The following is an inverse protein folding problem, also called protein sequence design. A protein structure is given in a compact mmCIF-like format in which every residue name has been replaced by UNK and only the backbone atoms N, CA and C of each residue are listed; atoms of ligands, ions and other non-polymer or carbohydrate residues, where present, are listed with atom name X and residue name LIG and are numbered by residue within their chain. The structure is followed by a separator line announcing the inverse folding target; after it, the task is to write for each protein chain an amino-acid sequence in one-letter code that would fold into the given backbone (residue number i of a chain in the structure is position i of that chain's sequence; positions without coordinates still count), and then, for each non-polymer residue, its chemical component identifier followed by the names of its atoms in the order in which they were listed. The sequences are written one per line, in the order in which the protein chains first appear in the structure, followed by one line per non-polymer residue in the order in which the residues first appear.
data_IF_939162994717
#
_entry.id   IF_939162994717
#
_cell.length_a   1.000
_cell.length_b   1.000
_cell.length_c   1.000
_cell.angle_alpha   90.00
_cell.angle_beta   90.00
_cell.angle_gamma   90.00
#
_symmetry.space_group_name_H-M   'P 1'
#
loop_
_entity.id
_entity.type
_entity.pdbx_description
1 polymer ?
2 non-polymer ?
3 non-polymer ?
4 water ?
#
# COMPACT_ATOMS: atom_id res chain seq x y z
N UNK A 5 -17.82 12.69 9.10
CA UNK A 5 -18.86 12.76 8.04
C UNK A 5 -19.58 14.12 8.02
N UNK A 6 -19.14 14.96 7.07
CA UNK A 6 -19.71 16.29 6.83
C UNK A 6 -18.74 17.38 7.25
N UNK A 7 -17.70 16.99 7.98
CA UNK A 7 -16.61 17.87 8.33
C UNK A 7 -15.38 17.02 8.57
N UNK A 8 -14.21 17.64 8.64
CA UNK A 8 -12.99 16.86 8.66
C UNK A 8 -12.24 17.03 9.94
N UNK A 9 -11.48 16.00 10.29
CA UNK A 9 -10.60 16.00 11.45
C UNK A 9 -9.20 15.80 10.95
N UNK A 10 -8.37 16.78 11.25
CA UNK A 10 -7.00 16.83 10.82
C UNK A 10 -6.23 17.39 12.00
N UNK A 11 -5.13 16.74 12.35
CA UNK A 11 -4.34 17.11 13.51
C UNK A 11 -5.10 16.90 14.80
N UNK A 12 -6.09 16.01 14.77
CA UNK A 12 -7.00 15.83 15.90
C UNK A 12 -7.91 17.02 16.12
N UNK A 13 -7.98 17.94 15.16
CA UNK A 13 -8.87 19.11 15.24
C UNK A 13 -9.94 19.02 14.14
N UNK A 14 -11.17 19.41 14.50
CA UNK A 14 -12.31 19.41 13.59
C UNK A 14 -12.44 20.71 12.82
N UNK A 15 -12.59 20.58 11.51
CA UNK A 15 -12.82 21.72 10.63
C UNK A 15 -14.09 21.46 9.86
N UNK A 16 -15.02 22.40 9.92
CA UNK A 16 -16.20 22.35 9.07
C UNK A 16 -15.77 22.52 7.63
N UNK A 17 -16.39 21.77 6.75
CA UNK A 17 -16.07 21.87 5.35
C UNK A 17 -17.15 21.15 4.61
N UNK A 18 -17.16 21.33 3.30
CA UNK A 18 -18.14 20.71 2.42
C UNK A 18 -17.45 20.59 1.11
N UNK A 19 -17.96 19.74 0.24
CA UNK A 19 -17.28 19.43 -0.98
C UNK A 19 -16.98 20.66 -1.84
N UNK A 20 -17.85 21.67 -1.78
CA UNK A 20 -17.64 22.92 -2.53
C UNK A 20 -16.44 23.74 -2.07
N UNK A 21 -15.90 23.41 -0.88
CA UNK A 21 -14.68 24.09 -0.41
C UNK A 21 -13.39 23.64 -1.14
N UNK A 22 -13.51 22.59 -1.96
CA UNK A 22 -12.40 21.89 -2.56
C UNK A 22 -12.42 22.09 -4.06
N UNK A 23 -11.23 22.24 -4.60
CA UNK A 23 -11.11 22.28 -6.03
C UNK A 23 -10.34 21.06 -6.52
N UNK A 24 -10.68 20.64 -7.72
CA UNK A 24 -10.28 19.37 -8.22
C UNK A 24 -9.03 19.52 -9.06
N UNK A 25 -7.95 18.90 -8.62
CA UNK A 25 -6.72 18.93 -9.35
C UNK A 25 -6.50 17.72 -10.28
N UNK A 26 -7.50 16.87 -10.47
CA UNK A 26 -7.35 15.74 -11.37
C UNK A 26 -7.11 14.42 -10.69
N UNK A 27 -7.24 13.38 -11.50
CA UNK A 27 -7.39 12.04 -11.01
C UNK A 27 -6.03 11.43 -10.77
N UNK A 28 -5.86 10.73 -9.66
CA UNK A 28 -4.65 10.00 -9.36
C UNK A 28 -4.78 8.49 -9.53
N UNK A 29 -5.94 7.94 -9.12
CA UNK A 29 -6.30 6.54 -9.44
C UNK A 29 -7.79 6.41 -9.80
N UNK A 30 -8.14 5.33 -10.51
CA UNK A 30 -9.52 4.90 -10.62
C UNK A 30 -9.52 3.46 -11.07
N UNK A 31 -10.69 2.83 -11.04
CA UNK A 31 -10.87 1.52 -11.68
C UNK A 31 -11.34 0.39 -10.80
N UNK A 32 -10.56 0.04 -9.78
CA UNK A 32 -10.85 -1.14 -8.93
C UNK A 32 -11.57 -0.76 -7.65
N UNK A 33 -11.21 0.39 -7.07
CA UNK A 33 -11.79 0.80 -5.80
C UNK A 33 -12.15 2.29 -5.84
N UNK A 34 -12.70 2.73 -6.98
CA UNK A 34 -13.24 4.09 -7.13
C UNK A 34 -12.27 5.11 -7.74
N UNK A 35 -12.83 6.29 -8.07
CA UNK A 35 -12.07 7.38 -8.66
C UNK A 35 -11.42 8.12 -7.48
N UNK A 36 -10.09 8.23 -7.47
CA UNK A 36 -9.40 9.07 -6.44
C UNK A 36 -8.85 10.36 -7.06
N UNK A 37 -9.32 11.49 -6.54
CA UNK A 37 -8.91 12.80 -6.99
C UNK A 37 -7.90 13.43 -6.03
N UNK A 38 -6.97 14.20 -6.60
CA UNK A 38 -6.19 15.11 -5.82
C UNK A 38 -7.02 16.39 -5.70
N UNK A 39 -7.26 16.88 -4.49
CA UNK A 39 -8.11 18.06 -4.30
C UNK A 39 -7.44 19.05 -3.36
N UNK A 40 -7.83 20.32 -3.48
CA UNK A 40 -7.17 21.42 -2.83
C UNK A 40 -8.25 22.31 -2.21
N UNK A 41 -8.07 22.70 -0.94
CA UNK A 41 -8.96 23.70 -0.31
C UNK A 41 -8.85 25.04 -1.01
N UNK A 42 -9.96 25.53 -1.52
CA UNK A 42 -9.99 26.81 -2.25
C UNK A 42 -9.35 27.99 -1.51
N UNK A 43 -9.52 28.07 -0.18
CA UNK A 43 -9.02 29.22 0.60
C UNK A 43 -7.55 29.12 1.01
N UNK A 44 -7.03 27.93 1.26
CA UNK A 44 -5.67 27.80 1.78
C UNK A 44 -4.65 27.18 0.77
N UNK A 45 -5.13 26.34 -0.13
CA UNK A 45 -4.25 25.67 -1.06
C UNK A 45 -3.76 24.31 -0.54
N UNK A 46 -4.19 23.92 0.66
CA UNK A 46 -3.72 22.62 1.23
C UNK A 46 -4.35 21.54 0.41
N UNK A 47 -3.69 20.41 0.33
CA UNK A 47 -4.07 19.37 -0.63
C UNK A 47 -4.35 18.03 0.05
N UNK A 48 -5.34 17.33 -0.48
CA UNK A 48 -5.75 16.02 0.07
C UNK A 48 -6.12 15.13 -1.09
N UNK A 49 -6.41 13.87 -0.78
CA UNK A 49 -6.95 12.91 -1.73
C UNK A 49 -8.38 12.73 -1.38
N UNK A 50 -9.23 12.58 -2.42
CA UNK A 50 -10.59 12.42 -2.21
C UNK A 50 -11.10 11.31 -3.09
N UNK A 51 -11.64 10.28 -2.47
CA UNK A 51 -12.25 9.21 -3.24
C UNK A 51 -13.73 9.48 -3.41
N UNK A 52 -14.22 9.30 -4.63
CA UNK A 52 -15.61 9.57 -4.97
C UNK A 52 -16.32 8.25 -5.27
N UNK A 53 -17.36 8.03 -4.51
CA UNK A 53 -18.31 6.94 -4.70
C UNK A 53 -19.64 7.49 -5.20
N UNK A 54 -19.97 7.12 -6.45
CA UNK A 54 -21.18 7.55 -7.09
C UNK A 54 -22.30 6.61 -6.69
N UNK A 55 -23.41 7.16 -6.26
CA UNK A 55 -24.59 6.34 -5.89
C UNK A 55 -25.04 5.46 -7.07
N UNK A 56 -24.95 6.02 -8.29
CA UNK A 56 -25.27 5.31 -9.53
C UNK A 56 -24.14 4.39 -10.01
N UNK A 57 -23.06 4.28 -9.26
CA UNK A 57 -21.94 3.50 -9.72
C UNK A 57 -22.15 2.02 -9.71
N UNK A 58 -21.18 1.32 -10.29
CA UNK A 58 -21.10 -0.12 -10.23
C UNK A 58 -21.23 -0.57 -8.80
N UNK A 59 -22.11 -1.54 -8.57
CA UNK A 59 -22.49 -1.91 -7.22
C UNK A 59 -21.40 -2.68 -6.57
N UNK A 60 -20.68 -3.48 -7.35
CA UNK A 60 -19.56 -4.23 -6.82
C UNK A 60 -18.40 -3.29 -6.45
N UNK A 61 -18.08 -2.33 -7.33
CA UNK A 61 -17.09 -1.34 -6.96
C UNK A 61 -17.49 -0.59 -5.69
N UNK A 62 -18.77 -0.22 -5.56
CA UNK A 62 -19.23 0.46 -4.35
C UNK A 62 -19.08 -0.42 -3.10
N UNK A 63 -19.34 -1.70 -3.22
CA UNK A 63 -19.07 -2.62 -2.09
C UNK A 63 -17.58 -2.64 -1.69
N UNK A 64 -16.69 -2.54 -2.68
CA UNK A 64 -15.25 -2.47 -2.43
C UNK A 64 -14.83 -1.16 -1.76
N UNK A 65 -15.21 -0.03 -2.37
CA UNK A 65 -15.01 1.26 -1.74
C UNK A 65 -15.43 1.20 -0.23
N UNK A 66 -16.60 0.62 0.05
CA UNK A 66 -17.12 0.66 1.40
C UNK A 66 -16.38 -0.26 2.41
N UNK A 67 -15.89 -1.40 1.92
CA UNK A 67 -15.05 -2.29 2.75
C UNK A 67 -13.73 -1.60 3.09
N UNK A 68 -13.12 -1.02 2.07
CA UNK A 68 -11.85 -0.33 2.22
C UNK A 68 -12.04 0.74 3.31
N UNK A 69 -13.08 1.59 3.14
CA UNK A 69 -13.34 2.67 4.08
C UNK A 69 -13.60 2.14 5.43
N UNK A 70 -14.34 1.05 5.50
CA UNK A 70 -14.61 0.51 6.82
C UNK A 70 -13.28 0.21 7.58
N UNK A 71 -12.34 -0.38 6.88
CA UNK A 71 -11.02 -0.70 7.43
C UNK A 71 -10.20 0.58 7.75
N UNK A 72 -10.23 1.55 6.87
CA UNK A 72 -9.49 2.80 7.08
C UNK A 72 -9.97 3.52 8.36
N UNK A 73 -11.29 3.59 8.53
CA UNK A 73 -11.88 4.23 9.70
C UNK A 73 -11.51 3.50 10.96
N UNK A 74 -11.44 2.17 10.87
CA UNK A 74 -11.01 1.33 12.02
C UNK A 74 -9.54 1.50 12.37
N UNK A 75 -8.72 1.90 11.38
CA UNK A 75 -7.26 1.87 11.51
C UNK A 75 -6.61 3.21 11.80
N UNK A 76 -7.37 4.11 12.44
CA UNK A 76 -6.92 5.52 12.67
C UNK A 76 -5.70 5.55 13.57
N UNK A 77 -5.57 4.54 14.43
CA UNK A 77 -4.41 4.44 15.29
C UNK A 77 -3.22 3.71 14.65
N UNK A 78 -3.30 3.26 13.38
CA UNK A 78 -2.10 2.63 12.74
C UNK A 78 -1.38 3.62 11.84
N UNK A 79 -0.12 3.96 12.15
CA UNK A 79 0.58 4.96 11.32
C UNK A 79 0.96 4.48 9.93
N UNK A 80 0.76 3.19 9.64
CA UNK A 80 1.20 2.62 8.37
C UNK A 80 0.07 2.49 7.40
N UNK A 81 -1.10 3.00 7.76
CA UNK A 81 -2.24 2.91 6.92
C UNK A 81 -2.72 4.33 6.71
N UNK A 82 -3.09 4.65 5.46
CA UNK A 82 -3.51 6.01 5.10
C UNK A 82 -4.68 6.41 5.96
N UNK A 83 -4.67 7.65 6.40
CA UNK A 83 -5.69 8.09 7.30
C UNK A 83 -6.80 8.86 6.57
N UNK A 84 -8.01 8.77 7.16
CA UNK A 84 -9.20 9.32 6.60
C UNK A 84 -9.56 10.48 7.46
N UNK A 85 -9.76 11.62 6.86
CA UNK A 85 -10.08 12.86 7.61
C UNK A 85 -11.59 13.04 7.80
N UNK A 86 -12.37 12.33 6.98
CA UNK A 86 -13.83 12.41 7.06
C UNK A 86 -14.46 12.17 5.72
N UNK A 87 -15.76 12.44 5.66
CA UNK A 87 -16.59 12.13 4.49
C UNK A 87 -17.64 13.19 4.27
N UNK A 88 -18.09 13.30 3.02
CA UNK A 88 -19.19 14.14 2.68
C UNK A 88 -20.13 13.27 1.90
N UNK A 89 -21.37 13.19 2.34
CA UNK A 89 -22.41 12.39 1.69
C UNK A 89 -23.39 13.36 1.02
N UNK A 90 -23.52 13.29 -0.30
CA UNK A 90 -24.55 14.07 -0.95
C UNK A 90 -25.66 13.13 -1.41
N UNK A 91 -26.68 13.68 -2.04
CA UNK A 91 -27.74 12.88 -2.64
C UNK A 91 -27.25 11.91 -3.69
N UNK A 92 -26.14 12.22 -4.35
CA UNK A 92 -25.68 11.42 -5.43
C UNK A 92 -24.30 10.82 -5.26
N UNK A 93 -23.52 11.32 -4.29
CA UNK A 93 -22.17 10.84 -4.12
C UNK A 93 -21.79 10.73 -2.66
N UNK A 94 -20.72 10.00 -2.46
CA UNK A 94 -19.95 10.04 -1.24
C UNK A 94 -18.52 10.41 -1.59
N UNK A 95 -17.99 11.41 -0.88
CA UNK A 95 -16.62 11.87 -1.04
C UNK A 95 -15.84 11.53 0.23
N UNK A 96 -14.79 10.74 0.07
CA UNK A 96 -13.99 10.25 1.19
C UNK A 96 -12.65 11.01 1.21
N UNK A 97 -12.45 11.80 2.22
CA UNK A 97 -11.22 12.61 2.32
C UNK A 97 -10.14 11.90 3.09
N UNK A 98 -8.95 11.88 2.49
CA UNK A 98 -7.82 11.18 2.99
C UNK A 98 -6.54 11.91 2.76
N UNK A 99 -5.59 11.56 3.58
CA UNK A 99 -4.27 12.09 3.49
C UNK A 99 -3.68 11.69 2.14
N UNK A 100 -3.11 12.69 1.51
CA UNK A 100 -2.51 12.53 0.19
C UNK A 100 -1.09 11.95 0.29
N UNK A 101 -0.82 10.87 -0.45
CA UNK A 101 0.53 10.34 -0.55
C UNK A 101 1.12 10.76 -1.88
N UNK A 102 2.42 10.56 -2.08
CA UNK A 102 3.16 11.10 -3.24
C UNK A 102 2.92 10.29 -4.49
N UNK A 103 3.09 8.97 -4.37
CA UNK A 103 2.76 8.03 -5.44
C UNK A 103 2.84 6.60 -4.90
N UNK A 104 2.57 5.61 -5.74
CA UNK A 104 2.72 4.20 -5.37
C UNK A 104 4.05 3.60 -5.79
N UNK A 105 4.38 2.44 -5.18
CA UNK A 105 5.67 1.79 -5.42
C UNK A 105 5.79 1.34 -6.88
N UNK A 106 4.68 0.94 -7.48
CA UNK A 106 4.68 0.62 -8.91
C UNK A 106 5.15 1.78 -9.81
N UNK A 107 4.65 2.99 -9.61
CA UNK A 107 5.15 4.17 -10.32
C UNK A 107 6.60 4.50 -10.06
N UNK A 108 7.05 4.29 -8.82
CA UNK A 108 8.46 4.54 -8.50
C UNK A 108 9.31 3.59 -9.33
N UNK A 109 8.85 2.35 -9.46
CA UNK A 109 9.54 1.32 -10.24
C UNK A 109 9.66 1.77 -11.68
N UNK A 110 8.56 2.18 -12.26
CA UNK A 110 8.53 2.59 -13.66
C UNK A 110 9.37 3.81 -13.91
N UNK A 111 9.39 4.75 -12.97
CA UNK A 111 10.21 5.95 -13.09
C UNK A 111 11.68 5.67 -12.96
N UNK A 112 12.02 4.83 -11.98
CA UNK A 112 13.38 4.40 -11.75
C UNK A 112 13.91 3.73 -13.00
N UNK A 113 13.06 2.93 -13.62
CA UNK A 113 13.41 2.06 -14.75
C UNK A 113 14.46 1.00 -14.37
N UNK A 114 14.35 0.50 -13.17
CA UNK A 114 15.16 -0.64 -12.73
C UNK A 114 14.98 -0.89 -11.25
N UNK A 115 15.86 -1.70 -10.66
CA UNK A 115 15.86 -2.10 -9.25
C UNK A 115 15.74 -0.94 -8.25
N UNK A 116 14.88 -1.09 -7.26
CA UNK A 116 14.87 -0.16 -6.12
C UNK A 116 15.85 -0.66 -5.05
N UNK A 117 16.69 0.23 -4.47
CA UNK A 117 17.72 -0.19 -3.54
C UNK A 117 17.20 -0.94 -2.28
N UNK A 118 17.95 -1.92 -1.80
CA UNK A 118 17.64 -2.66 -0.60
C UNK A 118 17.27 -1.77 0.59
N UNK A 119 18.03 -0.69 0.81
CA UNK A 119 17.76 0.13 1.98
C UNK A 119 16.32 0.75 2.01
N UNK A 120 15.85 1.15 0.86
CA UNK A 120 14.51 1.64 0.69
C UNK A 120 13.49 0.50 0.89
N UNK A 121 13.82 -0.69 0.38
CA UNK A 121 12.92 -1.84 0.51
C UNK A 121 12.91 -2.31 1.94
N UNK A 122 14.00 -2.15 2.66
CA UNK A 122 14.02 -2.43 4.08
C UNK A 122 13.00 -1.56 4.82
N UNK A 123 13.04 -0.26 4.58
CA UNK A 123 12.05 0.57 5.24
C UNK A 123 10.63 0.19 4.86
N UNK A 124 10.48 -0.21 3.62
CA UNK A 124 9.18 -0.52 3.10
C UNK A 124 8.61 -1.76 3.76
N UNK A 125 9.46 -2.75 3.94
CA UNK A 125 9.07 -4.02 4.51
C UNK A 125 8.62 -3.81 5.96
N UNK A 126 9.38 -2.99 6.72
CA UNK A 126 9.01 -2.70 8.08
C UNK A 126 7.60 -2.16 8.12
N UNK A 127 7.36 -1.16 7.30
CA UNK A 127 6.09 -0.47 7.37
C UNK A 127 4.96 -1.38 6.97
N UNK A 128 5.20 -2.18 5.94
CA UNK A 128 4.13 -2.98 5.39
C UNK A 128 3.85 -4.19 6.30
N UNK A 129 4.89 -4.79 6.84
CA UNK A 129 4.67 -5.86 7.81
C UNK A 129 3.88 -5.39 9.03
N UNK A 130 4.23 -4.22 9.55
CA UNK A 130 3.50 -3.67 10.65
C UNK A 130 2.07 -3.34 10.34
N UNK A 131 1.80 -2.89 9.10
CA UNK A 131 0.44 -2.59 8.75
C UNK A 131 -0.37 -3.90 8.77
N UNK A 132 0.19 -4.95 8.20
CA UNK A 132 -0.52 -6.27 8.09
C UNK A 132 -0.74 -6.93 9.45
N UNK A 133 0.25 -6.78 10.32
CA UNK A 133 0.19 -7.31 11.66
C UNK A 133 -0.88 -6.59 12.49
N UNK A 134 -0.91 -5.26 12.37
CA UNK A 134 -1.95 -4.47 12.98
C UNK A 134 -3.34 -4.90 12.49
N UNK A 135 -3.54 -4.94 11.18
CA UNK A 135 -4.81 -5.41 10.64
C UNK A 135 -5.23 -6.78 11.19
N UNK A 136 -4.32 -7.73 11.17
CA UNK A 136 -4.56 -9.09 11.65
C UNK A 136 -4.88 -9.12 13.14
N UNK A 137 -3.96 -8.63 13.97
CA UNK A 137 -4.13 -8.61 15.41
C UNK A 137 -5.33 -7.83 15.90
N UNK A 138 -5.41 -6.55 15.51
CA UNK A 138 -6.47 -5.67 15.99
C UNK A 138 -7.80 -5.94 15.37
N UNK A 139 -7.82 -6.47 14.16
CA UNK A 139 -9.06 -6.42 13.45
C UNK A 139 -9.41 -7.72 12.82
N UNK A 140 -8.54 -8.73 12.87
CA UNK A 140 -8.86 -10.02 12.26
C UNK A 140 -8.89 -9.89 10.75
N UNK A 141 -8.28 -8.81 10.24
CA UNK A 141 -8.38 -8.49 8.81
C UNK A 141 -7.14 -8.98 8.05
N UNK A 142 -7.43 -9.60 6.92
CA UNK A 142 -6.45 -9.92 5.90
C UNK A 142 -6.67 -9.03 4.66
N UNK A 143 -5.58 -8.67 4.00
CA UNK A 143 -5.62 -7.71 2.91
C UNK A 143 -6.04 -8.33 1.56
N UNK A 144 -5.35 -9.40 1.18
CA UNK A 144 -5.67 -10.21 -0.03
C UNK A 144 -5.25 -9.57 -1.34
N UNK A 145 -4.43 -8.53 -1.29
CA UNK A 145 -4.00 -7.94 -2.52
C UNK A 145 -2.74 -7.07 -2.38
N UNK A 146 -1.78 -7.56 -1.63
CA UNK A 146 -0.57 -6.79 -1.37
C UNK A 146 0.28 -6.75 -2.63
N UNK A 147 0.60 -5.54 -3.09
CA UNK A 147 1.40 -5.40 -4.30
C UNK A 147 1.84 -3.98 -4.48
N UNK A 148 2.85 -3.75 -5.37
CA UNK A 148 3.40 -2.44 -5.43
C UNK A 148 2.42 -1.30 -5.70
N UNK A 149 1.37 -1.55 -6.45
CA UNK A 149 0.41 -0.48 -6.71
C UNK A 149 -0.37 -0.07 -5.42
N UNK A 150 -0.33 -0.92 -4.40
CA UNK A 150 -1.00 -0.69 -3.12
C UNK A 150 -0.09 -0.20 -2.00
N UNK A 151 1.17 0.06 -2.36
CA UNK A 151 2.13 0.60 -1.40
C UNK A 151 2.42 2.06 -1.77
N UNK A 152 2.18 2.97 -0.83
CA UNK A 152 2.25 4.40 -1.10
C UNK A 152 3.42 5.00 -0.32
N UNK A 153 4.16 5.89 -1.00
CA UNK A 153 5.25 6.66 -0.41
C UNK A 153 4.95 8.12 -0.61
N UNK A 154 5.57 8.94 0.22
CA UNK A 154 5.53 10.39 0.06
C UNK A 154 6.93 11.03 0.21
N UNK A 155 6.96 12.34 0.01
CA UNK A 155 8.21 13.11 -0.05
C UNK A 155 8.77 13.32 1.33
N UNK A 156 7.97 13.00 2.34
CA UNK A 156 8.47 12.97 3.70
C UNK A 156 9.11 11.66 4.11
N UNK A 157 9.21 10.70 3.20
CA UNK A 157 9.79 9.40 3.55
C UNK A 157 8.81 8.37 4.10
N UNK A 158 7.52 8.72 4.24
CA UNK A 158 6.56 7.80 4.82
C UNK A 158 6.15 6.73 3.83
N UNK A 159 5.77 5.59 4.38
CA UNK A 159 5.32 4.44 3.59
C UNK A 159 4.07 3.85 4.21
N UNK A 160 3.01 3.74 3.41
CA UNK A 160 1.77 3.17 3.92
C UNK A 160 1.11 2.19 2.97
N UNK A 161 0.29 1.34 3.56
CA UNK A 161 -0.49 0.38 2.83
C UNK A 161 -1.85 0.99 2.57
N UNK A 162 -2.46 0.59 1.45
CA UNK A 162 -3.77 1.07 1.05
C UNK A 162 -4.63 0.00 0.29
N UNK A 163 -5.86 0.42 -0.06
CA UNK A 163 -6.89 -0.35 -0.82
C UNK A 163 -7.23 -1.70 -0.24
N UNK A 164 -8.14 -1.69 0.73
CA UNK A 164 -8.62 -2.91 1.37
C UNK A 164 -10.02 -3.28 0.84
N UNK A 165 -10.32 -2.92 -0.40
CA UNK A 165 -11.59 -3.21 -1.02
C UNK A 165 -12.02 -4.67 -1.10
N UNK A 166 -11.08 -5.62 -1.17
CA UNK A 166 -11.37 -7.07 -1.13
C UNK A 166 -10.66 -7.77 0.03
N UNK A 167 -10.36 -7.01 1.09
CA UNK A 167 -9.93 -7.57 2.36
C UNK A 167 -11.03 -8.47 2.91
N UNK A 168 -10.63 -9.62 3.45
CA UNK A 168 -11.56 -10.51 4.17
C UNK A 168 -11.34 -10.47 5.67
N UNK A 169 -12.35 -10.89 6.44
CA UNK A 169 -12.22 -11.04 7.90
C UNK A 169 -12.10 -12.55 8.27
N UNK A 170 -11.12 -12.91 9.12
CA UNK A 170 -10.89 -14.30 9.66
C UNK A 170 -9.45 -14.74 9.40
N UNK A 204 -2.16 -16.62 5.85
CA UNK A 204 -1.36 -17.25 4.79
C UNK A 204 -0.83 -16.25 3.73
N UNK A 205 -1.48 -16.17 2.55
CA UNK A 205 -0.86 -15.65 1.30
C UNK A 205 -0.59 -14.16 1.20
N UNK A 206 -1.00 -13.39 2.22
CA UNK A 206 -0.60 -11.99 2.29
C UNK A 206 0.95 -11.90 2.37
N UNK A 207 1.55 -12.75 3.21
CA UNK A 207 2.99 -12.90 3.33
C UNK A 207 3.67 -13.25 2.01
N UNK A 208 3.06 -14.13 1.24
CA UNK A 208 3.56 -14.50 -0.06
C UNK A 208 3.54 -13.33 -1.06
N UNK A 209 2.44 -12.57 -1.08
CA UNK A 209 2.32 -11.41 -1.96
C UNK A 209 3.35 -10.34 -1.63
N UNK A 210 3.72 -10.20 -0.36
CA UNK A 210 4.81 -9.29 0.07
C UNK A 210 6.16 -9.76 -0.47
N UNK A 211 6.46 -11.05 -0.30
CA UNK A 211 7.67 -11.62 -0.82
C UNK A 211 7.80 -11.38 -2.31
N UNK A 212 6.75 -11.71 -3.07
CA UNK A 212 6.74 -11.44 -4.49
C UNK A 212 6.91 -9.94 -4.88
N UNK A 213 6.22 -9.05 -4.18
CA UNK A 213 6.36 -7.63 -4.39
C UNK A 213 7.82 -7.16 -4.13
N UNK A 214 8.46 -7.68 -3.09
CA UNK A 214 9.82 -7.34 -2.80
C UNK A 214 10.76 -7.83 -3.88
N UNK A 215 10.52 -9.01 -4.43
CA UNK A 215 11.37 -9.52 -5.50
C UNK A 215 11.18 -8.65 -6.74
N UNK A 216 9.93 -8.35 -7.07
CA UNK A 216 9.62 -7.46 -8.18
C UNK A 216 10.37 -6.13 -8.04
N UNK A 217 10.24 -5.51 -6.88
CA UNK A 217 10.84 -4.16 -6.69
C UNK A 217 12.34 -4.21 -6.62
N UNK A 218 12.89 -5.27 -6.01
CA UNK A 218 14.34 -5.45 -5.88
C UNK A 218 15.07 -5.69 -7.20
N UNK A 219 14.40 -6.39 -8.12
CA UNK A 219 14.94 -6.75 -9.42
C UNK A 219 14.45 -5.83 -10.51
N UNK A 220 13.37 -5.13 -10.26
CA UNK A 220 12.68 -4.38 -11.33
C UNK A 220 11.96 -5.29 -12.32
N UNK A 221 11.85 -6.58 -12.00
CA UNK A 221 11.11 -7.56 -12.86
C UNK A 221 10.05 -8.33 -12.04
N UNK A 222 8.79 -8.21 -12.45
CA UNK A 222 7.73 -9.02 -11.88
C UNK A 222 8.11 -10.46 -12.19
N UNK A 223 8.28 -11.29 -11.15
CA UNK A 223 8.66 -12.64 -11.47
C UNK A 223 7.62 -13.45 -12.34
N UNK A 224 6.38 -13.01 -12.46
CA UNK A 224 5.43 -13.75 -13.31
C UNK A 224 5.05 -12.94 -14.57
N UNK A 225 6.08 -12.22 -15.03
CA UNK A 225 6.11 -11.36 -16.23
C UNK A 225 5.45 -11.97 -17.47
N UNK A 226 5.90 -13.15 -17.87
CA UNK A 226 5.54 -13.71 -19.17
C UNK A 226 4.34 -14.66 -19.11
N UNK A 227 3.77 -14.80 -17.93
CA UNK A 227 2.54 -15.55 -17.78
C UNK A 227 1.41 -14.84 -18.48
N UNK A 228 0.76 -15.54 -19.43
CA UNK A 228 -0.32 -14.94 -20.20
C UNK A 228 -1.62 -14.89 -19.45
N UNK A 229 -1.77 -15.73 -18.42
CA UNK A 229 -3.07 -15.91 -17.77
C UNK A 229 -2.90 -16.09 -16.31
N UNK A 230 -3.96 -15.78 -15.55
CA UNK A 230 -3.90 -15.94 -14.11
C UNK A 230 -3.67 -17.40 -13.74
N UNK A 231 -4.30 -18.30 -14.46
CA UNK A 231 -4.19 -19.70 -14.11
C UNK A 231 -2.73 -20.12 -14.34
N UNK A 232 -2.13 -19.64 -15.42
CA UNK A 232 -0.73 -19.91 -15.64
C UNK A 232 0.15 -19.50 -14.46
N UNK A 233 -0.16 -18.35 -13.89
CA UNK A 233 0.59 -17.87 -12.75
C UNK A 233 0.39 -18.85 -11.60
N UNK A 234 -0.83 -19.30 -11.39
CA UNK A 234 -1.10 -20.25 -10.30
C UNK A 234 -0.30 -21.56 -10.50
N UNK A 235 -0.23 -22.04 -11.73
CA UNK A 235 0.53 -23.26 -11.98
C UNK A 235 1.99 -23.07 -11.70
N UNK A 236 2.53 -21.91 -12.03
CA UNK A 236 3.96 -21.67 -11.73
C UNK A 236 4.22 -21.62 -10.23
N UNK A 237 3.34 -20.98 -9.49
CA UNK A 237 3.48 -20.83 -8.05
C UNK A 237 3.52 -22.22 -7.42
N UNK A 238 2.66 -23.13 -7.90
CA UNK A 238 2.60 -24.47 -7.35
C UNK A 238 3.67 -25.37 -7.90
N UNK A 239 3.99 -25.27 -9.18
CA UNK A 239 4.86 -26.25 -9.77
C UNK A 239 6.36 -25.91 -9.65
N UNK A 240 6.70 -24.62 -9.57
CA UNK A 240 8.12 -24.19 -9.65
C UNK A 240 8.65 -23.81 -8.28
N UNK A 241 9.97 -23.73 -8.18
CA UNK A 241 10.63 -23.24 -6.99
C UNK A 241 10.20 -21.80 -6.77
N UNK A 242 10.13 -21.36 -5.53
CA UNK A 242 9.87 -19.92 -5.27
C UNK A 242 10.89 -19.02 -5.99
N UNK A 243 10.44 -17.88 -6.51
CA UNK A 243 11.32 -16.90 -7.14
C UNK A 243 12.05 -16.03 -6.11
N UNK A 244 13.06 -16.60 -5.52
CA UNK A 244 13.98 -15.94 -4.60
C UNK A 244 14.83 -14.84 -5.24
N UNK A 245 15.36 -14.00 -4.37
CA UNK A 245 16.23 -12.92 -4.80
C UNK A 245 17.48 -13.52 -5.45
N UNK A 246 17.90 -12.98 -6.59
CA UNK A 246 19.16 -13.48 -7.14
C UNK A 246 20.36 -13.32 -6.19
N UNK A 247 21.29 -14.27 -6.30
CA UNK A 247 22.50 -14.33 -5.50
C UNK A 247 23.62 -13.37 -5.84
N UNK A 248 23.66 -12.78 -7.03
CA UNK A 248 24.83 -11.92 -7.33
C UNK A 248 24.49 -10.46 -7.66
N UNK A 249 23.58 -9.89 -6.87
CA UNK A 249 23.19 -8.50 -6.95
C UNK A 249 23.54 -7.73 -5.70
N UNK A 250 24.32 -8.30 -4.81
CA UNK A 250 24.71 -7.56 -3.59
C UNK A 250 23.65 -7.47 -2.48
N UNK A 251 22.56 -8.24 -2.56
CA UNK A 251 21.57 -8.25 -1.48
C UNK A 251 22.17 -8.87 -0.23
N UNK A 252 21.88 -8.31 0.94
CA UNK A 252 22.34 -8.94 2.19
C UNK A 252 21.73 -10.32 2.40
N UNK A 253 22.39 -11.11 3.22
CA UNK A 253 21.89 -12.39 3.59
C UNK A 253 20.56 -12.22 4.31
N UNK A 254 20.48 -11.21 5.18
CA UNK A 254 19.21 -10.87 5.87
C UNK A 254 18.01 -10.65 4.92
N UNK A 255 18.21 -9.85 3.89
CA UNK A 255 17.16 -9.58 2.91
C UNK A 255 16.82 -10.85 2.18
N UNK A 256 17.83 -11.60 1.76
CA UNK A 256 17.55 -12.89 1.08
C UNK A 256 16.82 -13.89 1.96
N UNK A 257 17.24 -14.00 3.23
CA UNK A 257 16.54 -14.83 4.20
C UNK A 257 15.08 -14.42 4.41
N UNK A 258 14.84 -13.10 4.51
CA UNK A 258 13.51 -12.63 4.74
C UNK A 258 12.58 -13.00 3.60
N UNK A 259 13.04 -12.74 2.40
CA UNK A 259 12.27 -13.10 1.21
C UNK A 259 12.02 -14.59 1.11
N UNK A 260 13.04 -15.38 1.43
CA UNK A 260 12.88 -16.83 1.40
C UNK A 260 11.88 -17.29 2.42
N UNK A 261 11.84 -16.66 3.58
CA UNK A 261 10.81 -16.98 4.56
C UNK A 261 9.40 -16.62 4.08
N UNK A 262 9.24 -15.45 3.42
CA UNK A 262 7.94 -14.99 2.91
C UNK A 262 7.44 -15.93 1.81
N UNK A 263 8.38 -16.44 1.03
CA UNK A 263 8.06 -17.28 -0.09
C UNK A 263 8.16 -18.79 0.25
N UNK A 264 7.80 -19.17 1.45
CA UNK A 264 7.78 -20.57 1.86
C UNK A 264 6.47 -21.14 1.36
N UNK A 265 6.50 -22.17 0.53
CA UNK A 265 5.27 -22.71 -0.07
C UNK A 265 4.43 -23.45 0.97
N UNK A 266 5.06 -24.24 1.81
CA UNK A 266 4.34 -24.91 2.90
C UNK A 266 3.91 -23.94 4.01
N UNK A 267 2.61 -23.75 4.20
CA UNK A 267 2.07 -22.79 5.19
C UNK A 267 2.42 -23.15 6.63
N UNK A 268 2.64 -24.43 6.89
CA UNK A 268 3.10 -24.87 8.19
C UNK A 268 4.49 -24.36 8.46
N UNK A 269 5.19 -23.91 7.43
CA UNK A 269 6.56 -23.42 7.60
C UNK A 269 6.66 -21.94 7.45
N UNK A 270 5.56 -21.31 7.06
CA UNK A 270 5.59 -19.89 6.81
C UNK A 270 5.37 -19.08 8.09
N UNK A 271 6.28 -18.13 8.37
CA UNK A 271 6.21 -17.51 9.70
C UNK A 271 5.00 -16.66 9.94
N UNK A 272 4.49 -16.67 11.17
CA UNK A 272 3.52 -15.66 11.62
C UNK A 272 4.15 -14.24 11.58
N UNK A 273 3.31 -13.21 11.52
CA UNK A 273 3.82 -11.87 11.49
C UNK A 273 4.67 -11.55 12.70
N UNK A 274 4.25 -12.05 13.87
CA UNK A 274 4.98 -11.75 15.08
C UNK A 274 6.41 -12.30 14.98
N UNK A 275 6.60 -13.43 14.28
CA UNK A 275 7.96 -13.93 14.02
C UNK A 275 8.68 -13.17 12.89
N UNK A 276 7.98 -12.80 11.82
CA UNK A 276 8.63 -11.94 10.81
C UNK A 276 9.11 -10.63 11.43
N UNK A 277 8.40 -10.14 12.43
CA UNK A 277 8.80 -8.87 13.05
C UNK A 277 10.02 -9.02 13.91
N UNK A 278 10.43 -10.27 14.18
CA UNK A 278 11.67 -10.53 14.88
C UNK A 278 12.84 -10.77 13.93
N UNK A 279 12.56 -10.92 12.64
CA UNK A 279 13.62 -11.21 11.67
C UNK A 279 14.69 -10.11 11.70
N UNK A 280 15.95 -10.51 11.50
CA UNK A 280 17.06 -9.53 11.54
C UNK A 280 16.96 -8.47 10.46
N UNK A 281 16.26 -8.75 9.36
CA UNK A 281 16.12 -7.79 8.30
C UNK A 281 15.28 -6.62 8.79
N UNK A 282 14.14 -6.94 9.39
CA UNK A 282 13.24 -6.00 10.02
C UNK A 282 13.95 -5.28 11.15
N UNK A 283 14.66 -6.02 12.02
CA UNK A 283 15.34 -5.38 13.15
C UNK A 283 16.36 -4.38 12.64
N UNK A 284 17.06 -4.72 11.57
CA UNK A 284 18.00 -3.79 11.02
C UNK A 284 17.33 -2.46 10.60
N UNK A 285 16.26 -2.55 9.83
CA UNK A 285 15.65 -1.34 9.25
C UNK A 285 14.70 -0.61 10.17
N UNK A 286 14.27 -1.24 11.25
CA UNK A 286 13.50 -0.53 12.26
C UNK A 286 14.31 0.62 12.80
N UNK A 287 15.61 0.35 12.96
CA UNK A 287 16.59 1.20 13.66
C UNK A 287 17.35 2.10 12.70
N UNK A 288 17.49 1.64 11.47
CA UNK A 288 18.52 2.18 10.61
C UNK A 288 18.04 3.50 10.07
N UNK A 289 18.98 4.44 9.92
CA UNK A 289 18.71 5.76 9.36
C UNK A 289 18.73 5.64 7.85
N UNK A 290 17.59 5.85 7.21
CA UNK A 290 17.53 5.80 5.77
C UNK A 290 16.81 7.05 5.28
N UNK A 291 17.42 7.73 4.35
CA UNK A 291 16.82 8.95 3.89
C UNK A 291 15.88 8.61 2.72
N UNK A 292 14.71 8.07 3.04
CA UNK A 292 13.78 7.72 2.01
C UNK A 292 13.20 8.98 1.35
N UNK A 293 12.97 10.02 2.14
CA UNK A 293 12.48 11.28 1.64
C UNK A 293 13.29 11.78 0.45
N UNK A 294 14.60 11.93 0.64
CA UNK A 294 15.46 12.41 -0.49
C UNK A 294 15.46 11.45 -1.67
N UNK A 295 15.57 10.16 -1.34
CA UNK A 295 15.57 9.18 -2.39
C UNK A 295 14.32 9.43 -3.21
N UNK A 296 13.18 9.55 -2.52
CA UNK A 296 11.92 9.69 -3.24
C UNK A 296 11.91 10.95 -4.13
N UNK A 297 12.44 12.06 -3.63
CA UNK A 297 12.41 13.31 -4.40
C UNK A 297 13.27 13.20 -5.63
N UNK A 298 14.42 12.59 -5.46
CA UNK A 298 15.29 12.34 -6.59
C UNK A 298 14.66 11.46 -7.64
N UNK A 299 13.96 10.42 -7.23
CA UNK A 299 13.37 9.56 -8.24
C UNK A 299 12.24 10.32 -8.95
N UNK A 300 11.44 11.06 -8.20
CA UNK A 300 10.28 11.73 -8.79
C UNK A 300 10.72 12.87 -9.74
N UNK A 301 11.97 13.33 -9.64
CA UNK A 301 12.57 14.28 -10.60
C UNK A 301 13.01 13.69 -11.95
N UNK A 302 13.18 12.39 -12.05
CA UNK A 302 13.54 11.74 -13.32
C UNK A 302 12.35 11.73 -14.26
X LIG B 1 20.97 -4.35 -3.65
X LIG B 1 22.35 -4.18 -3.81
X LIG B 1 20.40 -2.97 -3.74
X LIG B 1 20.72 -2.29 -2.56
X LIG C 1 4.79 6.21 8.35
X LIG C 1 3.81 5.77 7.42
X LIG C 1 5.93 5.22 8.35
X LIG C 1 6.49 5.05 7.05
X LIG D 1 -16.10 17.24 -7.89
X LIG D 1 -14.72 17.33 -8.22
X LIG D 1 -16.42 15.80 -7.86
X LIG D 1 -16.11 15.23 -9.12
X LIG E 1 12.66 10.48 6.32
X LIG E 1 13.02 9.63 5.25
X LIG E 1 13.79 11.46 6.42
X LIG E 1 14.88 10.86 5.69
X LIG F 1 2.12 -8.62 -7.69
X LIG F 1 3.01 -7.69 -8.30
X LIG F 1 2.65 -8.99 -6.31
X LIG F 1 1.66 -9.80 -5.66
X LIG G 1 -8.29 22.87 6.36
X LIG G 1 -9.45 23.43 6.95
X LIG G 1 -8.04 23.77 5.15
X LIG G 1 -6.66 23.66 4.75
X LIG H 1 0.63 -14.37 8.94
X LIG H 1 0.90 -15.67 8.38
X LIG H 1 -0.43 -14.46 10.03
X LIG H 1 0.19 -14.21 11.31
X LIG I 1 -1.29 -12.70 -15.43
X LIG I 1 -1.47 -12.87 -16.82
X LIG I 1 0.16 -12.26 -15.20
X LIG I 1 0.21 -11.41 -14.05
X LIG J 1 12.11 -14.47 12.09
X LIG J 1 11.51 -15.36 11.13
X LIG J 1 13.43 -14.96 12.60
X LIG J 1 13.89 -15.97 11.71
X LIG K 1 -1.90 9.61 -12.53
X LIG K 1 -0.73 9.29 -11.68
X LIG K 1 -0.45 10.38 -10.75
X LIG K 1 0.76 10.06 -9.92
X LIG K 1 -0.97 8.05 -10.93
X LIG K 1 0.23 7.71 -10.05
X LIG K 1 0.55 8.83 -9.15
X LIG K 1 -0.04 8.95 -7.88
X LIG K 1 -0.72 7.86 -7.27
X LIG K 1 -1.17 7.96 -5.97
X LIG K 1 0.08 10.13 -7.16
X LIG K 1 -0.38 10.22 -5.86
X LIG K 1 -1.00 9.13 -5.25
X LIG K 1 -1.50 9.38 -3.95
X LIG K 1 -2.46 8.75 -3.24
X LIG K 1 -2.71 9.19 -2.01
X LIG K 1 -3.79 8.70 -1.38
X LIG K 1 -4.67 7.74 -2.03
X LIG K 1 -5.72 7.42 -1.09
X LIG K 1 -5.45 8.13 0.03
X LIG K 1 -4.32 8.88 -0.13
X LIG K 1 -4.31 7.39 -3.34
X LIG K 1 -5.09 6.55 -4.08
X LIG K 1 -4.45 5.67 -4.95
X LIG K 1 -3.92 4.49 -4.43
X LIG K 1 -3.08 3.71 -5.21
X LIG K 1 -2.74 4.14 -6.49
X LIG K 1 -1.72 3.40 -7.13
X LIG K 1 -1.09 3.67 -8.31
X LIG K 1 0.09 2.77 -8.61
X LIG K 1 -1.36 4.64 -9.00
X LIG K 1 -3.33 5.28 -7.02
X LIG K 1 -4.19 6.03 -6.25
X LIG K 1 -3.20 7.86 -3.92
#
# INVERSE_FOLDING_TARGET
SMKQTGYLTIGGQRYQAEINDLENLGEMGSGTCGQVWKMRFRKTGHVIAVKQMRRSGNKEENKRILMDLDVVLKSHDCPYIVQCFGTFITNTDVFIAMELMGTCAEKLKKRMQGPIPERILGKMTVAIVKALYYLKEKHGVIHRDVKPSNILLDERGQIKLCDFGISGRLVDSKAKTRSAGCAAYMAPERIDPPDPTKPDYDIRADVWSLGISLVELATGQFPYKNCKTDFEVLTKVLQEEPPLLPGHMGFSGDFQSFVKDCLTKDHRKRPKYNKLLEHSFIKRYETLEVDVASWFKDVMAKTESPR
EDO C1 O1 C2 O2
EDO C1 O1 C2 O2
EDO C1 O1 C2 O2
EDO C1 O1 C2 O2
EDO C1 O1 C2 O2
EDO C1 O1 C2 O2
EDO C1 O1 C2 O2
EDO C1 O1 C2 O2
EDO C1 O1 C2 O2
6HF C01 N02 C03 C04 C05 C06 N07 C08 C09 C10 C11 C12 C13 N14 C15 N16 C17 C18 C19 C20 N21 C22 O23 C24 C25 C26 C27 N28 C29 C30 O32 C33 C34 N35
#
